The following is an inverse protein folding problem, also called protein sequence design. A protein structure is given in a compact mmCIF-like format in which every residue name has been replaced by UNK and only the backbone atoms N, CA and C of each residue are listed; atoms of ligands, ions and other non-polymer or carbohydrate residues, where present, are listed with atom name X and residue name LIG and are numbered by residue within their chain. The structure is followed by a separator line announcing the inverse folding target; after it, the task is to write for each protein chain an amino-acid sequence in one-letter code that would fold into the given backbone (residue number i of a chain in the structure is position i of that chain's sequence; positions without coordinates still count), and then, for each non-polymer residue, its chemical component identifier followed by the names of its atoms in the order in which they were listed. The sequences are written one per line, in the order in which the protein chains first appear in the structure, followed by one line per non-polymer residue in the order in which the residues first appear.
data_IF_266598124188
#
_entry.id   IF_266598124188
#
_cell.length_a   1.000
_cell.length_b   1.000
_cell.length_c   1.000
_cell.angle_alpha   90.00
_cell.angle_beta   90.00
_cell.angle_gamma   90.00
#
_symmetry.space_group_name_H-M   'P 1'
#
loop_
_entity.id
_entity.type
_entity.pdbx_description
1 polymer ?
#
# COMPACT_ATOMS: atom_id res chain seq x y z
N UNK A 1 6.80 30.05 9.64
CA UNK A 1 6.46 29.23 10.85
C UNK A 1 7.40 27.77 11.10
N UNK A 2 8.40 28.01 12.04
CA UNK A 2 9.07 26.98 12.33
C UNK A 2 8.37 25.52 12.74
N UNK A 3 8.90 24.54 11.60
CA UNK A 3 7.96 23.29 12.32
C UNK A 3 8.53 22.93 13.39
N UNK A 4 7.82 22.14 14.24
CA UNK A 4 7.77 21.52 15.11
C UNK A 4 8.74 20.43 14.94
N UNK A 5 9.46 20.00 15.13
CA UNK A 5 10.18 18.70 15.05
C UNK A 5 9.06 17.35 15.28
N UNK A 6 8.12 17.46 16.36
CA UNK A 6 7.85 16.30 16.99
C UNK A 6 6.62 15.79 16.63
N UNK A 7 5.71 17.67 15.42
CA UNK A 7 4.66 17.18 15.15
C UNK A 7 5.12 16.31 13.26
N UNK A 8 4.26 15.23 13.37
CA UNK A 8 4.58 14.51 11.95
C UNK A 8 3.74 14.18 11.23
N UNK A 9 3.44 14.92 9.64
CA UNK A 9 2.54 14.66 8.86
C UNK A 9 1.68 15.88 8.68
N UNK A 10 0.35 15.37 8.10
CA UNK A 10 -0.72 16.63 8.25
C UNK A 10 -1.71 16.79 9.03
N UNK A 11 -2.45 17.89 9.06
CA UNK A 11 -3.35 18.02 10.26
C UNK A 11 -4.57 17.32 9.94
N UNK A 12 -5.35 17.10 10.99
CA UNK A 12 -6.49 16.28 10.65
C UNK A 12 -7.38 16.55 12.14
N UNK A 13 -9.14 16.45 11.50
CA UNK A 13 -9.57 16.14 12.72
C UNK A 13 -9.24 17.17 14.00
N UNK A 14 -9.89 17.75 13.55
CA UNK A 14 -9.32 19.43 14.52
C UNK A 14 -8.07 19.79 15.22
N UNK A 15 -6.74 20.00 14.60
CA UNK A 15 -5.94 20.44 14.70
C UNK A 15 -4.55 19.01 15.10
N UNK A 16 -5.27 18.31 15.08
CA UNK A 16 -4.57 16.52 15.56
C UNK A 16 -3.89 15.87 14.52
N UNK A 17 -2.68 15.74 15.13
CA UNK A 17 -1.73 14.88 14.37
C UNK A 17 -0.86 14.21 14.90
N UNK A 18 -0.13 13.44 13.97
CA UNK A 18 0.75 11.85 14.45
C UNK A 18 2.00 12.72 14.88
N UNK A 19 2.51 12.12 16.09
CA UNK A 19 4.21 12.56 16.89
C UNK A 19 4.57 11.06 16.88
N UNK A 20 6.01 11.90 17.64
CA UNK A 20 7.20 10.56 17.83
C UNK A 20 7.04 11.09 19.03
N UNK A 21 6.91 9.84 20.40
CA UNK A 21 7.52 10.25 21.54
C UNK A 21 8.21 8.48 22.15
N UNK A 22 8.98 8.70 22.84
CA UNK A 22 9.65 7.74 23.28
C UNK A 22 9.90 6.90 22.84
N UNK A 23 10.29 6.83 21.41
CA UNK A 23 9.91 5.27 20.28
C UNK A 23 9.25 4.92 20.31
N UNK A 24 7.72 5.84 20.07
CA UNK A 24 6.08 5.18 19.53
C UNK A 24 6.16 6.33 19.00
N UNK A 25 4.77 6.03 17.55
CA UNK A 25 3.90 6.48 17.07
C UNK A 25 3.00 6.77 17.28
N UNK A 26 2.28 7.63 18.41
CA UNK A 26 1.25 8.28 18.65
C UNK A 26 0.46 8.97 17.64
N UNK A 27 -0.62 8.11 16.91
CA UNK A 27 -1.41 8.50 15.72
C UNK A 27 -2.60 8.82 16.44
N UNK A 28 -3.56 10.09 16.26
CA UNK A 28 -4.33 10.84 16.38
C UNK A 28 -6.02 9.75 16.06
N UNK A 29 -5.98 8.93 15.55
CA UNK A 29 -6.71 7.90 15.32
C UNK A 29 -6.85 6.38 15.46
N UNK A 30 -7.95 5.47 15.20
CA UNK A 30 -7.49 4.06 15.72
C UNK A 30 -6.84 3.50 14.86
N UNK A 31 -6.11 2.37 15.63
CA UNK A 31 -5.10 1.74 15.12
C UNK A 31 -5.64 0.32 15.06
N UNK A 32 -6.81 0.26 14.78
CA UNK A 32 -7.13 -1.50 14.94
C UNK A 32 -6.60 -2.27 13.73
N UNK A 33 -6.67 -1.53 12.42
CA UNK A 33 -6.35 -1.87 11.23
C UNK A 33 -4.61 -2.37 11.18
N UNK A 34 -3.77 -1.53 11.59
CA UNK A 34 -2.50 -1.73 12.04
C UNK A 34 -2.05 -2.69 12.83
N UNK A 35 -2.76 -2.94 13.85
CA UNK A 35 -2.80 -3.51 15.14
C UNK A 35 -3.34 -5.24 14.48
N UNK A 36 -4.45 -4.98 13.75
CA UNK A 36 -4.76 -6.59 13.19
C UNK A 36 -3.58 -7.03 11.96
N UNK A 37 -2.65 -6.10 10.99
CA UNK A 37 -1.88 -6.55 10.18
C UNK A 37 -0.27 -6.89 10.97
N UNK A 38 -0.26 -5.70 11.88
CA UNK A 38 1.24 -5.62 12.46
C UNK A 38 1.55 -6.27 14.01
N UNK A 39 0.15 -6.66 14.66
CA UNK A 39 1.11 -6.41 16.06
C UNK A 39 1.01 -8.39 15.97
N UNK A 40 2.17 -8.95 16.50
CA UNK A 40 2.61 -10.14 16.77
C UNK A 40 1.25 -10.95 17.25
N UNK A 41 0.47 -10.65 18.48
CA UNK A 41 -0.60 -11.16 19.51
C UNK A 41 -1.81 -11.38 18.17
N UNK A 42 -1.94 -10.48 17.06
CA UNK A 42 -3.23 -10.35 16.41
C UNK A 42 -3.87 -11.34 15.72
N UNK A 43 -5.19 -11.88 16.18
CA UNK A 43 -5.50 -13.09 15.36
C UNK A 43 -5.47 -12.98 14.15
N UNK A 44 -5.45 -12.03 13.26
CA UNK A 44 -5.00 -11.87 11.64
C UNK A 44 -3.57 -12.92 11.43
N UNK A 45 -2.21 -11.90 12.91
CA UNK A 45 -1.32 -12.43 11.99
C UNK A 45 -0.84 -14.01 12.62
N UNK A 46 -1.44 -14.28 13.63
CA UNK A 46 -1.89 -15.83 14.23
C UNK A 46 -1.87 -16.57 12.84
N UNK A 47 -2.92 -16.15 11.94
CA UNK A 47 -3.31 -17.00 10.62
C UNK A 47 -2.71 -16.95 9.96
N UNK A 48 -2.19 -16.07 9.59
CA UNK A 48 -1.03 -16.11 7.95
C UNK A 48 -0.15 -16.93 8.74
N UNK A 49 0.53 -17.01 10.13
CA UNK A 49 1.80 -17.37 10.15
C UNK A 49 1.25 -18.89 9.95
N UNK A 50 0.01 -19.23 10.96
CA UNK A 50 -0.22 -20.80 10.57
C UNK A 50 -1.01 -21.41 9.40
N UNK A 51 -1.03 -20.69 8.44
CA UNK A 51 -1.27 -21.27 6.68
C UNK A 51 -0.02 -20.81 6.00
N UNK A 52 0.92 -20.14 6.45
CA UNK A 52 2.16 -20.40 5.69
C UNK A 52 3.34 -19.50 6.56
N UNK A 53 4.41 -19.65 6.98
CA UNK A 53 5.11 -19.36 8.60
C UNK A 53 6.33 -18.68 7.93
N UNK A 54 6.69 -19.22 6.65
CA UNK A 54 7.77 -18.22 5.84
C UNK A 54 7.22 -17.42 5.13
N UNK A 55 6.01 -17.49 4.30
CA UNK A 55 5.39 -16.92 3.57
C UNK A 55 5.24 -15.22 3.73
N UNK A 56 5.11 -14.83 5.22
CA UNK A 56 4.52 -13.72 5.53
C UNK A 56 5.49 -13.11 6.80
N UNK A 57 6.76 -13.77 7.00
CA UNK A 57 7.78 -13.22 7.96
C UNK A 57 8.39 -12.13 7.45
N UNK A 58 7.95 -11.27 6.35
CA UNK A 58 8.41 -9.85 6.00
C UNK A 58 7.72 -8.74 6.50
N UNK A 59 6.77 -8.93 6.91
CA UNK A 59 6.02 -8.21 7.65
C UNK A 59 6.73 -7.65 8.99
N UNK A 60 6.80 -6.53 9.69
CA UNK A 60 7.39 -6.26 10.76
C UNK A 60 6.43 -6.18 12.59
N UNK A 61 6.71 -7.27 13.37
CA UNK A 61 6.44 -7.01 14.90
C UNK A 61 6.19 -5.92 15.30
N UNK A 62 5.34 -5.34 15.36
CA UNK A 62 5.18 -3.97 16.18
C UNK A 62 4.14 -4.18 17.54
N UNK A 63 4.73 -3.66 18.48
CA UNK A 63 4.11 -3.82 19.85
C UNK A 63 3.10 -2.25 19.63
N UNK A 64 2.00 -2.44 20.64
CA UNK A 64 0.23 -1.18 20.17
C UNK A 64 0.36 -1.07 21.50
N UNK A 65 0.39 0.41 22.12
CA UNK A 65 -0.02 0.61 23.88
C UNK A 65 -1.72 0.84 24.04
N UNK A 66 -2.24 1.36 22.77
CA UNK A 66 -3.60 1.39 22.39
C UNK A 66 -4.16 1.13 20.93
N UNK A 67 -5.18 0.32 21.03
CA UNK A 67 -5.16 -0.21 19.34
C UNK A 67 -6.57 0.37 18.93
N UNK A 68 -7.71 -0.03 19.70
CA UNK A 68 -9.23 0.22 19.46
C UNK A 68 -9.77 1.61 19.88
N UNK A 69 -8.97 2.06 20.59
CA UNK A 69 -9.68 3.91 20.86
C UNK A 69 -9.62 4.64 19.68
N UNK A 70 -11.09 5.12 19.30
CA UNK A 70 -11.12 5.85 18.13
C UNK A 70 -10.38 6.84 18.04
N UNK A 71 -10.01 7.77 18.82
CA UNK A 71 -9.55 8.86 19.62
C UNK A 71 -8.06 9.07 19.27
N UNK A 72 -7.39 8.25 19.52
CA UNK A 72 -5.80 7.49 19.29
C UNK A 72 -5.07 6.50 19.96
N UNK A 73 -4.24 6.12 19.33
CA UNK A 73 -3.30 4.75 19.79
C UNK A 73 -1.99 5.41 19.66
N UNK A 74 -1.05 4.72 20.00
CA UNK A 74 0.40 4.34 19.90
C UNK A 74 0.84 2.98 19.88
N UNK A 75 1.79 3.10 18.37
CA UNK A 75 2.55 2.17 18.00
C UNK A 75 3.76 2.01 18.06
N UNK A 76 4.79 1.27 18.32
CA UNK A 76 5.94 1.53 18.12
C UNK A 76 6.69 1.46 16.89
N UNK A 77 7.45 2.37 16.69
CA UNK A 77 8.35 2.86 15.55
C UNK A 77 8.71 1.86 15.23
N UNK A 78 9.05 1.35 13.87
CA UNK A 78 9.95 0.37 13.56
C UNK A 78 11.35 0.57 13.25
N UNK A 79 11.87 0.05 13.98
CA UNK A 79 13.29 -0.10 14.06
C UNK A 79 14.32 -1.20 13.25
N UNK A 80 14.82 -0.74 12.05
CA UNK A 80 15.13 -1.91 10.98
C UNK A 80 16.58 -1.30 11.17
N UNK A 81 17.37 -2.58 10.68
CA UNK A 81 19.07 -2.07 10.08
C UNK A 81 18.68 -1.69 9.05
N UNK A 82 19.60 -1.27 8.35
CA UNK A 82 19.64 -1.28 6.45
C UNK A 82 19.97 -2.68 6.22
N UNK A 83 18.93 -3.00 4.57
CA UNK A 83 19.37 -4.07 3.88
C UNK A 83 21.11 -3.96 3.26
N UNK A 84 21.60 -5.35 3.30
CA UNK A 84 23.00 -5.29 2.55
C UNK A 84 22.69 -4.78 1.52
N UNK A 85 23.88 -4.39 0.99
CA UNK A 85 24.03 -4.06 -0.71
C UNK A 85 24.01 -5.41 -1.37
N UNK A 86 24.97 -6.26 -0.53
CA UNK A 86 25.04 -7.56 -1.29
C UNK A 86 23.97 -8.20 -0.77
N UNK A 87 22.92 -7.99 -1.08
CA UNK A 87 21.56 -9.13 -0.94
C UNK A 87 20.97 -9.76 -1.72
N UNK A 88 20.42 -10.58 -1.72
CA UNK A 88 20.33 -11.47 -3.22
C UNK A 88 18.69 -10.49 -3.64
N UNK A 89 18.77 -10.27 -4.80
CA UNK A 89 17.89 -9.55 -5.70
C UNK A 89 16.73 -10.92 -5.60
N UNK A 90 17.16 -11.98 -6.25
CA UNK A 90 16.11 -13.14 -6.14
C UNK A 90 15.21 -13.28 -5.07
N UNK A 91 15.71 -13.40 -3.78
CA UNK A 91 15.25 -13.31 -2.60
C UNK A 91 14.14 -12.38 -2.35
N UNK A 92 14.61 -11.29 -2.44
CA UNK A 92 13.92 -9.88 -2.04
C UNK A 92 12.88 -10.05 -3.24
N UNK A 93 13.33 -10.16 -4.48
CA UNK A 93 12.10 -9.98 -5.59
C UNK A 93 11.34 -11.13 -5.10
N UNK A 94 11.00 -12.07 -4.47
CA UNK A 94 10.30 -12.88 -3.97
C UNK A 94 9.45 -12.56 -2.93
N UNK A 95 10.46 -12.29 -1.86
CA UNK A 95 9.46 -10.88 -0.52
C UNK A 95 9.02 -10.22 -1.79
N UNK A 96 9.19 -9.29 -2.29
CA UNK A 96 8.24 -8.23 -2.97
C UNK A 96 7.30 -8.50 -4.10
N UNK A 97 7.03 -9.69 -4.17
CA UNK A 97 6.08 -10.66 -4.90
C UNK A 97 4.94 -10.91 -3.85
N UNK A 98 5.42 -11.55 -2.78
CA UNK A 98 4.80 -11.72 -1.92
C UNK A 98 3.65 -10.53 -0.74
N UNK A 99 4.52 -9.27 -0.99
CA UNK A 99 4.04 -8.40 0.04
C UNK A 99 3.02 -8.23 -1.13
N UNK A 100 3.48 -7.94 -2.21
CA UNK A 100 2.07 -7.18 -3.38
C UNK A 100 0.96 -8.00 -3.38
N UNK A 101 0.89 -9.13 -3.46
CA UNK A 101 0.10 -9.80 -3.01
C UNK A 101 -0.83 -9.68 -1.97
N UNK A 102 -0.31 -9.75 -0.77
CA UNK A 102 -0.87 -9.82 0.70
C UNK A 102 -1.96 -8.58 0.43
N UNK A 103 -0.81 -7.29 0.06
CA UNK A 103 -1.91 -5.88 0.34
C UNK A 103 -2.96 -5.20 -0.63
N UNK A 104 -2.36 -6.18 -2.32
CA UNK A 104 -3.76 -5.98 -2.83
C UNK A 104 -4.52 -7.01 -2.46
N UNK A 105 -4.54 -8.56 -1.83
CA UNK A 105 -6.11 -9.16 -1.17
C UNK A 105 -6.47 -8.53 -0.03
N UNK A 106 -6.02 -7.97 1.15
CA UNK A 106 -6.93 -7.44 1.21
C UNK A 106 -6.93 -6.12 1.00
N UNK A 107 -7.39 -5.67 0.68
CA UNK A 107 -7.79 -4.27 -0.12
C UNK A 107 -7.26 -3.24 0.24
N UNK A 108 -5.33 -3.02 0.81
CA UNK A 108 -4.42 -1.77 1.60
C UNK A 108 -4.52 -0.81 -0.13
N UNK A 109 -5.31 0.30 0.43
CA UNK A 109 -4.52 1.22 -0.68
C UNK A 109 -3.69 2.40 -0.45
N UNK A 110 -3.15 3.26 -1.14
CA UNK A 110 -2.25 4.64 -0.62
C UNK A 110 -0.72 3.99 0.11
N UNK A 111 -0.58 3.16 -0.50
CA UNK A 111 0.54 2.29 -0.60
C UNK A 111 2.13 2.87 -0.80
N UNK A 112 1.93 4.24 -0.73
CA UNK A 112 3.00 5.09 -1.45
C UNK A 112 4.42 4.89 -0.91
N UNK A 113 5.95 5.08 -1.40
CA UNK A 113 7.14 4.51 -0.69
C UNK A 113 6.92 5.30 1.10
N UNK A 114 6.65 6.36 1.17
CA UNK A 114 6.51 6.81 2.53
C UNK A 114 5.87 6.60 3.82
N UNK A 115 4.64 5.41 3.29
CA UNK A 115 3.71 4.43 4.12
C UNK A 115 4.09 3.06 3.87
N UNK A 116 5.51 2.79 3.29
CA UNK A 116 6.22 1.37 3.77
C UNK A 116 7.76 1.62 4.36
N UNK A 117 7.77 0.80 4.86
CA UNK A 117 9.43 0.38 5.47
C UNK A 117 9.88 -0.60 4.72
N UNK A 118 11.66 -0.73 4.76
CA UNK A 118 12.20 -1.87 3.93
C UNK A 118 13.35 -1.68 4.63
N UNK A 119 13.77 -3.00 5.15
CA UNK A 119 15.07 -2.92 6.02
C UNK A 119 15.15 -4.64 6.69
N UNK A 120 16.37 -4.63 7.31
CA UNK A 120 16.49 -6.27 7.90
C UNK A 120 16.04 -6.04 9.53
N UNK A 121 15.84 -7.04 9.88
CA UNK A 121 15.03 -7.26 11.62
C UNK A 121 15.76 -9.10 11.81
N UNK A 122 16.57 -8.84 12.19
CA UNK A 122 17.23 -10.43 13.06
C UNK A 122 17.45 -11.29 12.07
N UNK A 123 18.34 -10.92 11.08
CA UNK A 123 18.48 -11.62 9.33
C UNK A 123 17.58 -11.78 8.25
N UNK A 124 16.28 -10.83 8.65
CA UNK A 124 15.08 -11.48 7.63
C UNK A 124 15.07 -10.27 6.88
N UNK A 125 14.40 -9.73 5.75
CA UNK A 125 13.89 -8.79 4.96
C UNK A 125 12.39 -8.14 5.60
N UNK A 126 12.35 -6.87 5.94
CA UNK A 126 11.25 -6.62 6.30
C UNK A 126 10.69 -5.16 5.33
N UNK A 127 9.62 -5.75 4.50
CA UNK A 127 8.73 -4.89 4.01
C UNK A 127 7.09 -4.76 4.10
N UNK A 128 6.97 -4.03 4.94
CA UNK A 128 5.81 -4.22 5.98
C UNK A 128 5.33 -2.50 5.40
N UNK A 129 3.68 -2.32 5.33
CA UNK A 129 3.06 -1.06 5.33
C UNK A 129 3.13 -0.15 7.07
N UNK A 130 3.52 0.88 6.81
CA UNK A 130 3.13 1.96 8.16
C UNK A 130 1.67 2.50 8.36
N UNK A 131 1.38 2.04 7.53
CA UNK A 131 -0.01 2.81 7.70
C UNK A 131 -1.21 1.81 6.64
N UNK A 132 -2.31 1.70 7.41
CA UNK A 132 -2.85 0.69 7.00
C UNK A 132 -4.62 0.70 7.03
N UNK A 133 -4.79 2.34 7.45
CA UNK A 133 -5.95 2.99 7.69
C UNK A 133 -7.52 2.46 6.40
N UNK A 134 -6.32 2.41 5.20
CA UNK A 134 -7.39 2.02 4.14
C UNK A 134 -7.16 0.78 3.60
N UNK A 135 -8.29 -0.06 4.12
CA UNK A 135 -8.29 -1.63 4.28
C UNK A 135 -9.70 -1.70 3.78
N UNK A 136 -9.33 -3.71 3.16
CA UNK A 136 -10.95 -3.94 3.18
C UNK A 136 -11.48 -3.34 1.64
N UNK A 137 -10.46 -2.48 0.59
CA UNK A 137 -11.38 -2.10 -0.56
C UNK A 137 -10.75 -3.28 -1.43
N UNK A 138 -12.41 -3.81 -2.47
CA UNK A 138 -12.56 -4.57 -3.47
C UNK A 138 -11.83 -4.32 -4.88
N UNK A 139 -10.11 -4.97 -4.44
CA UNK A 139 -9.66 -4.39 -5.87
C UNK A 139 -9.51 -4.99 -6.49
N UNK A 140 -9.29 -4.72 -7.78
CA UNK A 140 -9.16 -5.81 -9.12
C UNK A 140 -7.71 -5.88 -9.70
N UNK A 141 -6.28 -4.62 -9.36
CA UNK A 141 -5.58 -4.34 -9.84
C UNK A 141 -4.53 -4.07 -8.82
N UNK A 142 -3.54 -4.56 -8.24
CA UNK A 142 -2.19 -4.34 -7.42
C UNK A 142 -1.97 -2.38 -7.85
N UNK A 143 -2.26 -1.96 -9.14
CA UNK A 143 -2.01 -0.45 -9.19
C UNK A 143 -2.92 0.55 -8.19
N UNK A 144 -3.85 -0.11 -8.46
CA UNK A 144 -4.85 0.70 -7.07
C UNK A 144 -4.19 0.55 -5.33
N UNK A 145 -3.63 -0.46 -5.28
CA UNK A 145 -2.99 0.03 -3.55
C UNK A 145 -1.85 0.86 -3.43
N UNK A 146 -1.23 1.96 -5.10
CA UNK A 146 -0.26 2.67 -5.38
C UNK A 146 1.18 2.03 -4.37
N UNK A 147 1.42 0.51 -4.66
CA UNK A 147 2.65 -0.38 -4.69
C UNK A 147 3.13 -0.35 -6.24
N UNK A 148 2.43 -0.21 -7.18
CA UNK A 148 2.77 -0.11 -8.50
C UNK A 148 2.19 1.14 -9.13
N UNK A 149 2.76 1.71 -10.23
CA UNK A 149 2.21 2.91 -11.20
C UNK A 149 0.91 2.47 -11.75
N UNK A 150 -0.21 3.57 -11.76
CA UNK A 150 -1.02 3.43 -12.21
C UNK A 150 -1.11 3.24 -13.54
N UNK A 151 -1.74 2.79 -14.51
CA UNK A 151 -1.98 2.94 -16.08
C UNK A 151 -2.41 4.37 -16.39
N UNK A 152 -3.03 4.75 -15.89
CA UNK A 152 -4.01 5.95 -16.33
C UNK A 152 -2.91 7.17 -16.18
N UNK A 153 -3.13 7.92 -17.49
CA UNK A 153 -1.85 9.02 -18.18
C UNK A 153 -2.54 10.18 -16.99
N UNK A 154 -3.43 10.17 -16.68
CA UNK A 154 -3.65 11.75 -15.87
C UNK A 154 -3.32 11.65 -14.53
N UNK A 155 -3.01 10.68 -14.05
CA UNK A 155 -1.86 10.22 -12.76
C UNK A 155 -1.03 9.54 -12.36
N UNK A 156 -0.51 9.39 -13.70
CA UNK A 156 0.38 8.37 -14.11
C UNK A 156 1.83 8.77 -13.44
N UNK A 157 1.72 10.35 -13.52
CA UNK A 157 3.59 10.99 -13.73
C UNK A 157 3.55 11.29 -11.77
N UNK A 158 1.86 11.03 -10.86
CA UNK A 158 2.45 11.21 -9.92
C UNK A 158 2.88 9.46 -9.15
N UNK A 159 1.65 8.58 -10.13
CA UNK A 159 2.00 7.88 -8.99
C UNK A 159 2.92 7.42 -9.44
N UNK A 160 3.80 6.86 -10.05
CA UNK A 160 5.42 7.10 -10.98
C UNK A 160 6.13 6.82 -10.16
N UNK A 161 6.21 8.43 -9.23
CA UNK A 161 7.04 8.67 -8.19
C UNK A 161 6.94 8.35 -6.88
N UNK A 162 5.54 8.08 -6.32
CA UNK A 162 5.35 8.03 -5.40
C UNK A 162 4.98 6.19 -5.37
N UNK A 163 4.95 5.17 -6.24
CA UNK A 163 4.66 4.01 -5.75
C UNK A 163 5.84 3.38 -4.78
N UNK A 164 5.39 2.37 -4.30
CA UNK A 164 5.67 1.72 -2.98
C UNK A 164 6.83 1.21 -3.09
N UNK A 165 6.84 0.06 -4.65
CA UNK A 165 8.13 -0.44 -5.06
C UNK A 165 9.26 -0.12 -5.10
N UNK A 166 9.41 1.43 -5.62
CA UNK A 166 10.60 1.93 -5.61
C UNK A 166 11.76 1.60 -4.96
N UNK A 167 11.22 1.54 -3.36
CA UNK A 167 11.60 1.12 -2.76
C UNK A 167 12.82 0.05 -2.37
N UNK A 168 12.39 -0.78 -3.49
CA UNK A 168 12.85 -2.20 -3.31
C UNK A 168 14.26 -1.69 -4.77
N UNK A 169 13.77 -1.12 -5.91
CA UNK A 169 14.44 -1.25 -6.63
C UNK A 169 16.50 -0.52 -6.75
N UNK A 170 16.50 0.21 -5.15
CA UNK A 170 18.04 0.48 -5.75
C UNK A 170 18.58 -0.78 -5.24
N UNK A 171 18.22 -1.55 -4.81
CA UNK A 171 18.75 -3.36 -4.78
C UNK A 171 18.53 -4.55 -5.71
N UNK A 172 17.24 -4.31 -6.05
CA UNK A 172 17.02 -5.36 -7.45
C UNK A 172 17.58 -4.91 -8.89
N UNK A 173 18.36 -3.78 -8.48
CA UNK A 173 18.77 -3.07 -10.32
C UNK A 173 17.54 -1.93 -10.92
N UNK A 174 18.34 -1.78 -11.95
CA UNK A 174 16.84 -0.89 -13.29
C UNK A 174 18.05 -0.72 -14.29
N UNK A 175 17.23 -2.31 -15.00
CA UNK A 175 16.55 -2.57 -15.30
C UNK A 175 16.45 -3.59 -13.95
N UNK A 176 15.46 -4.57 -13.57
CA UNK A 176 15.82 -6.10 -12.78
C UNK A 176 16.39 -6.83 -13.75
N UNK A 177 17.24 -7.99 -12.85
CA UNK A 177 16.88 -9.22 -13.37
C UNK A 177 15.90 -10.08 -13.98
N UNK A 178 15.69 -10.71 -15.26
CA UNK A 178 15.29 -11.85 -15.28
C UNK A 178 14.35 -12.80 -14.24
N UNK A 179 15.42 -13.11 -14.35
CA UNK A 179 15.49 -14.34 -12.74
C UNK A 179 14.44 -13.59 -11.17
N UNK A 180 14.78 -12.66 -11.45
CA UNK A 180 14.75 -11.58 -10.03
C UNK A 180 13.00 -11.17 -10.41
N UNK A 181 12.63 -10.89 -11.54
CA UNK A 181 11.01 -10.54 -11.90
C UNK A 181 10.30 -11.96 -11.74
N UNK A 182 11.02 -13.03 -12.31
CA UNK A 182 10.08 -14.41 -12.28
C UNK A 182 9.60 -14.82 -11.19
N UNK A 183 11.06 -14.80 -9.83
CA UNK A 183 10.89 -14.86 -8.73
C UNK A 183 10.02 -13.77 -7.88
N UNK A 184 9.49 -12.76 -8.09
CA UNK A 184 8.59 -12.32 -7.77
C UNK A 184 7.15 -12.29 -8.04
N UNK A 185 7.46 -12.50 -9.67
CA UNK A 185 5.48 -13.43 -10.40
C UNK A 185 5.23 -15.11 -9.06
N UNK A 186 6.35 -15.55 -9.11
CA UNK A 186 6.15 -16.44 -8.06
C UNK A 186 5.81 -16.63 -6.71
N UNK A 187 6.29 -15.22 -5.25
CA UNK A 187 6.05 -14.75 -4.29
C UNK A 187 4.54 -14.32 -4.53
N UNK A 188 4.02 -13.58 -5.53
CA UNK A 188 2.81 -13.18 -5.26
C UNK A 188 1.28 -14.23 -5.87
N UNK A 189 2.07 -15.03 -6.74
CA UNK A 189 0.90 -15.94 -7.06
C UNK A 189 0.77 -17.22 -5.93
N UNK A 190 1.95 -17.60 -5.25
CA UNK A 190 2.13 -18.48 -4.14
C UNK A 190 1.42 -17.70 -2.74
N UNK A 191 1.53 -16.74 -2.75
CA UNK A 191 0.76 -16.40 -1.88
C UNK A 191 -0.77 -15.63 -1.91
N UNK A 192 -1.63 -15.44 -3.00
CA UNK A 192 -2.27 -15.00 -3.51
C UNK A 192 -3.39 -16.27 -3.53
N UNK A 193 -2.42 -17.45 -4.34
CA UNK A 193 -2.76 -18.55 -4.34
C UNK A 193 -3.07 -19.37 -2.53
N UNK A 194 -2.28 -18.76 -2.11
CA UNK A 194 -2.44 -19.28 -0.24
C UNK A 194 -3.73 -18.63 0.51
N UNK A 195 -3.59 -17.26 0.10
CA UNK A 195 -4.79 -16.43 0.63
C UNK A 195 -5.97 -16.46 0.14
N UNK A 196 -6.53 -17.41 -0.62
CA UNK A 196 -7.80 -17.69 -1.82
C UNK A 196 -8.31 -19.00 -0.79
N UNK A 197 -7.10 -20.11 -0.57
CA UNK A 197 -7.65 -21.27 0.12
C UNK A 197 -8.24 -21.32 1.43
N UNK A 198 -7.65 -19.97 2.06
CA UNK A 198 -7.90 -20.18 3.60
C UNK A 198 -8.93 -18.37 3.97
N UNK A 199 -9.36 -17.95 2.64
CA UNK A 199 -10.00 -16.80 2.47
C UNK A 199 -11.26 -17.05 3.36
N UNK A 200 -12.06 -18.19 3.74
CA UNK A 200 -13.30 -18.23 4.62
C UNK A 200 -12.78 -17.95 5.82
N UNK A 201 -11.57 -18.44 6.27
CA UNK A 201 -10.98 -18.89 7.86
C UNK A 201 -10.15 -17.12 8.23
N UNK A 202 -9.51 -16.55 7.04
CA UNK A 202 -9.52 -15.20 7.49
C UNK A 202 -10.89 -14.41 7.12
N UNK A 203 -11.47 -14.35 6.75
CA UNK A 203 -12.85 -13.72 7.13
C UNK A 203 -13.83 -14.06 8.59
N UNK A 204 -13.27 -15.00 8.73
CA UNK A 204 -13.79 -15.59 10.04
C UNK A 204 -13.22 -14.49 11.30
N UNK A 205 -12.24 -14.24 10.93
CA UNK A 205 -11.53 -13.32 12.02
C UNK A 205 -11.93 -11.96 12.03
N UNK A 206 -12.38 -11.60 10.68
CA UNK A 206 -12.89 -9.91 10.40
C UNK A 206 -14.27 -10.02 11.11
N UNK A 207 -15.21 -10.86 10.45
CA UNK A 207 -16.63 -11.13 11.53
C UNK A 207 -16.53 -11.42 12.86
N UNK A 208 -15.32 -11.77 13.54
CA UNK A 208 -15.39 -11.86 14.72
C UNK A 208 -14.63 -10.70 15.58
N UNK A 209 -14.07 -9.72 15.06
CA UNK A 209 -13.20 -8.62 15.30
C UNK A 209 -14.52 -7.65 16.01
N UNK A 210 -14.03 -7.36 17.29
CA UNK A 210 -14.93 -6.30 17.81
C UNK A 210 -14.48 -5.05 17.75
N UNK A 211 -15.65 -4.26 17.01
CA UNK A 211 -15.48 -2.63 16.90
C UNK A 211 -15.26 -3.05 15.02
N UNK A 212 -15.21 -3.99 14.37
CA UNK A 212 -15.03 -4.13 12.54
C UNK A 212 -16.43 -2.82 12.11
N UNK A 213 -17.76 -3.07 12.47
CA UNK A 213 -18.85 -2.29 11.93
C UNK A 213 -18.48 -0.61 12.61
N UNK A 214 -17.63 -0.33 13.49
CA UNK A 214 -17.36 0.63 13.97
C UNK A 214 -16.20 1.43 13.90
N UNK A 215 -14.89 0.87 13.70
CA UNK A 215 -13.82 1.41 13.15
C UNK A 215 -13.85 1.93 12.09
N UNK A 216 -13.12 3.60 11.78
CA UNK A 216 -13.52 4.24 10.40
C UNK A 216 -12.45 3.63 9.56
N UNK A 217 -12.73 3.36 8.36
CA UNK A 217 -11.85 2.58 7.20
C UNK A 217 -11.47 4.34 6.42
N UNK A 218 -10.52 4.58 6.17
CA UNK A 218 -10.37 6.20 6.02
C UNK A 218 -10.58 6.16 4.27
N UNK A 219 -10.80 6.57 3.68
CA UNK A 219 -10.95 6.88 2.10
C UNK A 219 -10.31 8.35 1.74
N UNK A 220 -9.52 8.48 0.67
CA UNK A 220 -9.14 10.08 0.39
C UNK A 220 -10.31 10.04 -1.08
N UNK A 221 -10.98 11.34 -1.21
CA UNK A 221 -11.81 11.79 -2.12
C UNK A 221 -10.79 13.04 -3.17
N UNK A 222 -9.67 12.36 -2.24
CA UNK A 222 -8.68 13.94 -2.93
C UNK A 222 -7.07 13.47 -2.49
N UNK A 223 -6.15 14.24 -3.42
CA UNK A 223 -4.82 14.29 -3.09
C UNK A 223 -4.66 15.05 -1.88
N UNK A 224 -4.19 14.99 -0.88
CA UNK A 224 -3.39 16.18 -0.17
C UNK A 224 -2.79 17.01 -0.62
N UNK A 225 -2.02 17.04 -1.96
CA UNK A 225 -1.89 18.30 -2.83
C UNK A 225 -2.59 19.23 -3.35
N UNK A 226 -3.80 19.13 -3.91
CA UNK A 226 -5.06 19.60 -4.07
C UNK A 226 -5.96 20.45 -3.01
N UNK A 227 -5.37 19.39 -1.57
CA UNK A 227 -5.90 20.40 -0.79
C UNK A 227 -5.48 21.32 -0.40
N UNK A 228 -4.19 21.43 -0.23
CA UNK A 228 -3.28 22.27 -0.13
C UNK A 228 -2.95 23.59 -1.31
N UNK A 229 -3.34 23.32 -2.55
CA UNK A 229 -3.35 24.01 -3.46
C UNK A 229 -4.99 25.24 -3.52
N UNK A 230 -5.82 24.20 -2.96
CA UNK A 230 -7.13 24.92 -3.33
C UNK A 230 -7.13 25.96 -1.90
N UNK A 231 -6.45 26.04 -1.39
CA UNK A 231 -6.12 27.72 -0.35
C UNK A 231 -5.53 28.27 -1.07
N UNK A 232 -5.50 28.48 -2.48
CA UNK A 232 -4.79 29.71 -2.87
C UNK A 232 -5.54 29.77 -4.53
N UNK A 233 -5.88 28.64 -5.05
CA UNK A 233 -6.77 28.67 -6.71
C UNK A 233 -7.91 27.46 -6.08
N UNK A 234 -8.68 28.10 -7.07
CA UNK A 234 -10.11 27.50 -7.58
C UNK A 234 -9.46 25.97 -7.82
N UNK A 235 -10.28 24.82 -7.53
CA UNK A 235 -10.22 23.37 -7.59
C UNK A 235 -11.41 22.94 -8.48
N UNK A 236 -11.30 21.70 -8.91
CA UNK A 236 -11.99 20.81 -9.82
C UNK A 236 -11.57 19.77 -9.78
N UNK A 237 -12.57 18.50 -9.64
CA UNK A 237 -14.26 19.62 -9.13
C UNK A 237 -14.10 20.15 -8.12
N UNK A 238 -15.43 20.78 -7.13
CA UNK A 238 -15.58 21.90 -6.55
C UNK A 238 -15.46 20.97 -5.21
N UNK A 239 -15.06 21.95 -3.93
CA UNK A 239 -15.15 21.32 -2.69
C UNK A 239 -16.31 20.90 -2.52
N UNK A 240 -16.76 20.12 -1.86
CA UNK A 240 -17.67 19.66 -0.62
C UNK A 240 -18.17 20.55 -0.21
N UNK A 241 -19.07 20.68 0.95
CA UNK A 241 -18.98 21.64 1.94
C UNK A 241 -18.45 21.02 3.06
N UNK A 242 -18.40 20.01 3.29
CA UNK A 242 -17.61 19.39 4.64
C UNK A 242 -16.38 19.41 4.31
N UNK A 243 -15.58 19.32 3.05
CA UNK A 243 -13.77 19.77 2.80
C UNK A 243 -13.95 21.19 3.40
N UNK A 244 -14.97 21.73 2.96
CA UNK A 244 -14.60 23.14 2.83
C UNK A 244 -14.91 23.44 4.34
N UNK A 245 -15.56 22.69 5.13
CA UNK A 245 -15.96 23.12 6.79
C UNK A 245 -14.47 22.35 7.11
N UNK A 246 -13.90 21.49 7.13
CA UNK A 246 -12.70 21.06 7.49
C UNK A 246 -11.52 21.96 6.96
N UNK A 247 -10.92 22.53 5.67
CA UNK A 247 -10.12 23.32 5.38
C UNK A 247 -10.42 24.82 6.25
N UNK A 248 -11.34 25.29 6.60
CA UNK A 248 -11.74 26.10 7.12
C UNK A 248 -11.09 26.44 8.83
N UNK A 249 -10.76 24.91 9.23
CA UNK A 249 -10.30 24.78 10.86
C UNK A 249 -8.40 24.68 10.87
N UNK A 250 -7.91 24.37 9.68
CA UNK A 250 -6.82 24.27 9.07
C UNK A 250 -6.30 22.93 9.06
N UNK A 251 -7.60 21.60 8.85
CA UNK A 251 -6.62 20.41 8.65
C UNK A 251 -7.14 19.73 6.93
N UNK A 252 -6.82 19.22 7.00
CA UNK A 252 -6.51 18.47 5.85
C UNK A 252 -7.59 17.40 5.84
N UNK A 253 -8.63 17.42 5.03
CA UNK A 253 -9.92 16.64 5.34
C UNK A 253 -9.87 15.17 5.66
N UNK A 254 -10.09 14.73 6.27
CA UNK A 254 -10.38 13.35 6.97
C UNK A 254 -11.54 12.59 6.55
N UNK A 255 -12.11 11.83 5.48
CA UNK A 255 -13.26 11.06 5.23
C UNK A 255 -12.94 9.53 5.73
N UNK A 256 -14.04 9.03 6.21
CA UNK A 256 -14.23 7.39 6.68
C UNK A 256 -15.25 6.56 5.89
N UNK A 257 -15.33 5.30 5.85
CA UNK A 257 -16.31 4.55 5.87
C UNK A 257 -16.39 3.98 7.04
N UNK A 258 -17.85 3.10 7.42
CA UNK A 258 -18.01 2.11 8.45
C UNK A 258 -18.49 0.50 7.83
N UNK A 259 -17.61 -0.36 7.90
CA UNK A 259 -17.87 -1.62 7.13
C UNK A 259 -18.99 -2.10 7.58
N UNK A 260 -19.64 -2.38 6.43
CA UNK A 260 -21.24 -2.45 6.22
C UNK A 260 -22.08 -1.66 6.24
N UNK A 261 -21.73 -0.35 6.01
CA UNK A 261 -22.27 1.08 5.58
C UNK A 261 -22.35 1.88 4.32
N UNK A 262 -22.69 2.21 3.60
CA UNK A 262 -22.69 2.92 2.12
C UNK A 262 -22.65 4.47 2.24
N UNK A 263 -22.10 4.96 3.56
CA UNK A 263 -22.14 6.54 3.84
C UNK A 263 -20.51 6.80 3.91
N UNK A 264 -19.99 7.83 2.89
CA UNK A 264 -18.63 8.53 3.17
C UNK A 264 -18.92 9.20 4.73
N UNK A 265 -18.66 8.92 5.43
CA UNK A 265 -18.58 9.65 7.04
C UNK A 265 -17.21 10.85 7.07
N UNK A 266 -17.44 11.88 8.16
CA UNK A 266 -16.21 12.79 8.53
C UNK A 266 -16.77 13.10 9.75
N UNK A 267 -15.69 13.41 11.41
CA UNK A 267 -15.75 13.80 11.83
C UNK A 267 -16.38 15.34 12.37
N UNK A 268 -17.26 15.36 13.22
CA UNK A 268 -18.32 16.90 13.34
C UNK A 268 -17.69 17.53 14.43
N UNK A 269 -16.89 16.90 15.14
CA UNK A 269 -16.75 17.66 16.55
C UNK A 269 -15.31 16.80 17.46
N UNK A 270 -14.57 17.69 18.12
CA UNK A 270 -13.21 17.42 18.43
C UNK A 270 -13.35 16.28 19.32
N UNK A 271 -14.09 15.42 19.99
CA UNK A 271 -13.82 14.34 20.76
C UNK A 271 -13.49 13.17 19.68
N UNK A 272 -14.26 13.34 18.48
CA UNK A 272 -13.97 11.68 18.05
C UNK A 272 -15.29 11.08 17.87
N UNK A 273 -16.63 11.03 18.59
CA UNK A 273 -17.41 10.43 19.33
C UNK A 273 -18.35 10.72 18.25
N UNK A 274 -18.67 12.18 17.58
CA UNK A 274 -20.22 12.23 16.32
C UNK A 274 -19.63 11.98 15.57
N UNK A 275 -19.65 11.67 14.16
CA UNK A 275 -19.92 11.79 12.65
C UNK A 275 -20.84 11.99 11.83
N UNK A 276 -20.59 12.92 10.79
CA UNK A 276 -21.67 13.30 9.87
C UNK A 276 -21.61 12.71 8.59
N UNK A 277 -22.40 12.25 8.05
CA UNK A 277 -22.37 11.36 6.66
C UNK A 277 -22.66 12.08 5.56
N UNK A 278 -21.54 12.17 4.50
CA UNK A 278 -21.76 13.23 3.37
C UNK A 278 -23.46 12.50 2.68
N UNK A 279 -23.67 13.82 2.06
CA UNK A 279 -25.08 13.48 0.79
C UNK A 279 -24.56 12.14 0.18
N UNK A 280 -26.09 11.23 -0.26
CA UNK A 280 -26.10 10.15 -0.93
C UNK A 280 -25.99 10.67 -2.67
N UNK A 281 -26.11 11.66 -2.71
CA UNK A 281 -26.68 12.40 -4.31
C UNK A 281 -25.70 13.93 -4.39
N UNK A 282 -25.52 14.15 -5.56
CA UNK A 282 -24.84 15.28 -6.03
C UNK A 282 -23.00 15.15 -6.72
N UNK A 283 -22.24 15.60 -6.27
CA UNK A 283 -20.60 15.21 -6.87
C UNK A 283 -20.42 14.50 -6.08
N UNK A 284 -20.81 13.81 -4.96
CA UNK A 284 -20.14 13.37 -4.08
C UNK A 284 -19.29 11.91 -4.66
N UNK A 285 -18.04 11.57 -4.39
CA UNK A 285 -18.07 10.11 -5.30
C UNK A 285 -18.68 9.25 -4.88
N UNK A 286 -18.40 8.31 -6.13
CA UNK A 286 -19.36 7.15 -5.76
C UNK A 286 -17.80 5.65 -5.51
N UNK A 287 -17.49 5.28 -4.36
CA UNK A 287 -16.53 4.53 -3.78
C UNK A 287 -16.49 3.13 -4.49
N UNK A 288 -15.43 2.75 -4.49
CA UNK A 288 -15.63 0.69 -4.96
C UNK A 288 -16.29 0.51 -3.51
N UNK A 289 -16.64 -0.83 -3.98
CA UNK A 289 -17.22 -1.53 -2.98
C UNK A 289 -15.59 -1.93 -1.82
N UNK A 290 -16.52 -2.34 -0.67
CA UNK A 290 -16.10 -3.08 0.02
C UNK A 290 -15.49 -4.25 0.08
N UNK A 291 -14.75 -5.25 0.17
CA UNK A 291 -14.55 -6.75 0.34
C UNK A 291 -15.90 -7.43 1.89
N UNK A 292 -16.70 -7.94 0.77
CA UNK A 292 -17.60 -8.55 1.43
C UNK A 292 -17.42 -10.10 2.54
N UNK A 293 -17.48 -9.74 3.67
CA UNK A 293 -16.29 -10.74 5.26
C UNK A 293 -17.67 -11.44 4.84
N UNK A 294 -19.15 -11.18 5.02
CA UNK A 294 -20.42 -12.20 4.82
C UNK A 294 -20.12 -13.34 3.68
N UNK A 295 -19.47 -12.99 2.50
CA UNK A 295 -18.97 -13.97 1.56
C UNK A 295 -17.86 -14.24 1.86
N UNK A 296 -17.57 -14.29 2.51
CA UNK A 296 -16.23 -14.82 3.02
C UNK A 296 -14.63 -14.43 2.02
N UNK A 297 -15.01 -13.45 2.12
CA UNK A 297 -13.69 -12.13 1.38
C UNK A 297 -13.92 -13.09 -0.48
N UNK A 298 -15.03 -13.41 -0.74
CA UNK A 298 -15.50 -13.28 -2.00
C UNK A 298 -15.24 -12.60 -2.86
N UNK A 299 -14.71 -12.13 -4.07
CA UNK A 299 -15.45 -11.48 -4.97
C UNK A 299 -15.29 -11.28 -6.57
N UNK A 300 -15.92 -11.30 -7.22
CA UNK A 300 -15.63 -11.44 -8.87
C UNK A 300 -14.16 -10.82 -9.22
N UNK A 301 -13.54 -10.07 -8.49
CA UNK A 301 -12.69 -9.09 -8.90
C UNK A 301 -11.14 -10.01 -8.78
N UNK A 302 -11.69 -10.75 -7.82
CA UNK A 302 -10.52 -11.73 -8.11
C UNK A 302 -9.90 -12.82 -8.43
N UNK A 303 -10.31 -12.88 -9.55
CA UNK A 303 -10.27 -13.25 -10.77
C UNK A 303 -9.29 -12.31 -11.86
N UNK A 304 -9.55 -11.10 -11.54
CA UNK A 304 -9.31 -10.17 -12.38
C UNK A 304 -7.59 -9.82 -11.60
N UNK A 305 -7.76 -10.04 -10.07
CA UNK A 305 -6.48 -10.05 -9.31
C UNK A 305 -5.52 -11.06 -9.76
N UNK A 306 -5.77 -11.63 -9.84
CA UNK A 306 -4.75 -13.36 -10.53
C UNK A 306 -4.09 -12.74 -11.37
N UNK A 307 -5.06 -12.62 -12.59
CA UNK A 307 -4.99 -13.19 -13.88
C UNK A 307 -4.24 -11.56 -14.74
N UNK A 308 -4.88 -10.49 -14.62
CA UNK A 308 -4.49 -8.95 -14.48
C UNK A 308 -3.30 -8.22 -14.22
N UNK A 309 -3.64 -8.84 -12.83
CA UNK A 309 -2.86 -8.43 -11.50
C UNK A 309 -1.39 -9.03 -11.89
N UNK A 310 -1.09 -10.37 -12.02
CA UNK A 310 0.06 -10.80 -12.56
C UNK A 310 0.51 -9.93 -13.70
N UNK A 311 -0.11 -9.74 -14.79
CA UNK A 311 0.34 -8.79 -15.68
C UNK A 311 1.23 -7.54 -15.73
N UNK A 312 -0.19 -7.11 -14.54
CA UNK A 312 0.04 -5.50 -13.99
C UNK A 312 1.73 -5.73 -13.00
N UNK A 313 1.94 -6.88 -12.87
CA UNK A 313 3.46 -6.99 -11.83
C UNK A 313 4.14 -6.85 -13.02
N UNK A 314 4.57 -7.79 -13.69
CA UNK A 314 5.10 -8.42 -14.97
C UNK A 314 5.16 -6.68 -16.08
N UNK A 315 4.31 -6.13 -16.10
CA UNK A 315 4.54 -5.05 -16.93
C UNK A 315 4.91 -3.79 -16.35
N UNK A 316 5.21 -3.62 -14.91
CA UNK A 316 5.43 -2.68 -14.16
C UNK A 316 7.43 -2.95 -14.04
N UNK A 317 7.69 -4.02 -13.99
CA UNK A 317 8.90 -4.12 -13.92
C UNK A 317 9.57 -4.58 -15.84
N UNK A 318 8.95 -4.86 -17.00
CA UNK A 318 9.22 -5.07 -18.09
C UNK A 318 10.16 -3.87 -18.33
N UNK A 319 11.34 -4.77 -19.53
CA UNK A 319 12.44 -3.99 -20.12
C UNK A 319 12.88 -4.84 -21.18
N UNK A 320 13.02 -3.95 -22.43
CA UNK A 320 13.34 -4.50 -23.96
C UNK A 320 14.62 -5.13 -24.06
N UNK A 321 15.46 -5.36 -22.49
CA UNK A 321 16.41 -6.05 -22.49
C UNK A 321 16.23 -7.63 -21.93
N UNK A 322 15.30 -7.58 -21.29
CA UNK A 322 14.37 -9.19 -20.99
C UNK A 322 14.20 -10.17 -22.39
N UNK A 323 14.82 -11.40 -22.40
CA UNK A 323 14.70 -11.84 -23.59
C UNK A 323 14.78 -13.45 -23.38
N UNK A 324 13.92 -14.17 -23.62
CA UNK A 324 14.19 -15.89 -23.53
C UNK A 324 13.19 -16.49 -22.64
N UNK A 325 13.42 -17.87 -21.71
CA UNK A 325 12.33 -17.96 -21.27
C UNK A 325 13.56 -18.54 -20.05
N UNK A 326 12.89 -17.76 -18.65
CA UNK A 326 13.63 -17.74 -17.49
C UNK A 326 12.32 -19.08 -16.61
N UNK A 327 12.72 -19.58 -15.36
CA UNK A 327 12.25 -20.25 -14.65
C UNK A 327 12.21 -19.62 -12.74
N UNK A 328 11.36 -19.89 -12.56
CA UNK A 328 11.43 -20.36 -10.56
C UNK A 328 10.20 -20.57 -9.95
N UNK A 329 10.41 -21.85 -9.56
CA UNK A 329 9.64 -22.58 -8.75
C UNK A 329 8.91 -23.17 -9.48
N UNK A 330 7.52 -22.79 -9.60
CA UNK A 330 6.81 -23.61 -10.89
C UNK A 330 6.28 -22.55 -11.58
N UNK A 331 6.86 -21.55 -11.84
CA UNK A 331 6.68 -20.18 -12.67
C UNK A 331 7.56 -20.17 -13.85
N UNK A 332 7.23 -19.99 -15.04
CA UNK A 332 8.11 -19.62 -16.26
C UNK A 332 7.49 -18.37 -16.96
N UNK A 333 8.42 -17.85 -17.08
CA UNK A 333 8.08 -16.47 -18.34
C UNK A 333 9.29 -16.70 -19.43
N UNK A 334 8.62 -16.18 -20.62
CA UNK A 334 9.51 -16.09 -21.62
C UNK A 334 8.76 -14.73 -22.61
N UNK A 335 9.65 -14.22 -22.61
CA UNK A 335 9.89 -12.67 -23.08
C UNK A 335 10.31 -12.94 -24.96
N UNK A 336 9.25 -12.42 -25.45
CA UNK A 336 9.65 -12.75 -26.84
C UNK A 336 9.63 -11.19 -27.50
N UNK A 337 9.81 -11.07 -28.55
CA UNK A 337 9.70 -9.50 -28.94
C UNK A 337 8.57 -8.70 -29.06
N UNK A 338 7.29 -9.44 -29.30
CA UNK A 338 5.77 -8.85 -29.17
C UNK A 338 4.85 -9.71 -28.34
N UNK A 339 5.11 -10.67 -27.35
CA UNK A 339 4.37 -11.65 -27.04
C UNK A 339 5.06 -11.93 -25.56
N UNK A 340 4.10 -12.22 -24.55
CA UNK A 340 4.82 -12.50 -23.18
C UNK A 340 3.85 -13.60 -22.41
N UNK A 341 4.50 -14.86 -22.99
CA UNK A 341 3.99 -16.23 -21.91
C UNK A 341 4.65 -16.80 -21.18
N UNK A 342 3.54 -16.23 -19.61
CA UNK A 342 3.87 -16.92 -18.65
C UNK A 342 2.79 -18.45 -18.21
N UNK A 343 3.78 -19.45 -18.25
CA UNK A 343 3.63 -20.74 -17.41
C UNK A 343 3.19 -20.57 -15.98
N UNK A 344 2.05 -21.35 -15.10
CA UNK A 344 2.05 -20.82 -13.86
C UNK A 344 1.28 -22.47 -13.53
N UNK A 345 2.45 -23.65 -14.23
CA UNK A 345 1.96 -24.61 -13.37
C UNK A 345 1.61 -25.67 -14.65
N UNK A 346 -0.12 -25.98 -14.25
CA UNK A 346 -0.85 -26.09 -15.44
C UNK A 346 -1.57 -25.10 -16.26
N UNK A 347 -1.77 -24.14 -15.60
CA UNK A 347 -1.87 -22.79 -16.64
C UNK A 347 -0.79 -22.35 -17.33
N UNK A 348 -1.28 -21.73 -18.89
CA UNK A 348 -0.67 -20.92 -19.56
C UNK A 348 -1.51 -19.91 -19.96
N UNK A 349 -1.23 -18.25 -19.71
CA UNK A 349 -1.19 -17.24 -19.95
C UNK A 349 -0.82 -16.78 -21.55
N UNK A 350 -1.27 -16.34 -22.41
CA UNK A 350 -0.29 -15.19 -23.53
C UNK A 350 -0.80 -14.08 -23.16
N UNK A 351 0.12 -12.69 -23.65
CA UNK A 351 -0.42 -11.78 -23.82
C UNK A 351 0.52 -10.65 -24.79
N UNK A 352 -0.24 -9.98 -25.60
CA UNK A 352 0.76 -8.84 -25.98
C UNK A 352 1.87 -8.42 -25.33
N UNK A 353 3.02 -7.71 -25.30
CA UNK A 353 4.17 -7.83 -24.75
C UNK A 353 3.67 -5.64 -24.45
N UNK A 354 2.88 -5.29 -25.29
CA UNK A 354 2.72 -3.96 -24.47
C UNK A 354 1.86 -4.30 -23.03
N UNK A 355 2.25 -3.62 -22.30
CA UNK A 355 1.27 -3.88 -21.02
C UNK A 355 1.11 -2.76 -20.58
N UNK A 356 0.92 -1.97 -21.13
CA UNK A 356 0.86 -0.59 -20.87
C UNK A 356 -0.97 0.06 -20.16
N UNK A 357 -1.42 -0.92 -20.88
CA UNK A 357 -2.93 -0.98 -20.55
C UNK A 357 -3.16 -1.14 -19.40
N UNK A 358 -2.25 -1.86 -18.13
CA UNK A 358 -2.10 -2.14 -16.66
C UNK A 358 -1.75 -1.91 -16.08
N UNK A 359 -0.60 -1.37 -16.48
CA UNK A 359 0.81 -0.52 -15.39
C UNK A 359 1.21 0.28 -16.18
N UNK A 360 1.94 1.05 -15.34
CA UNK A 360 3.13 2.27 -16.22
C UNK A 360 3.77 1.31 -16.04
N UNK A 361 5.52 1.81 -16.70
CA UNK A 361 6.62 1.22 -16.29
C UNK A 361 7.58 2.13 -14.79
N UNK A 362 7.82 1.25 -14.24
CA UNK A 362 8.70 2.06 -12.71
C UNK A 362 10.59 2.65 -13.11
N UNK A 363 10.48 2.18 -14.22
CA UNK A 363 11.66 2.51 -15.34
C UNK A 363 11.91 3.64 -15.48
N UNK A 364 11.06 4.81 -15.62
CA UNK A 364 11.05 6.07 -15.99
C UNK A 364 11.90 6.85 -15.23
N UNK A 365 12.59 7.80 -15.66
CA UNK A 365 13.63 8.87 -14.75
C UNK A 365 12.86 9.47 -13.26
N UNK A 366 13.40 9.12 -12.37
CA UNK A 366 13.03 10.16 -10.98
C UNK A 366 13.75 10.94 -10.70
N UNK A 367 12.79 11.92 -10.22
CA UNK A 367 13.38 13.62 -10.06
C UNK A 367 13.25 13.49 -8.04
N UNK A 368 12.50 12.39 -7.28
CA UNK A 368 12.42 12.26 -6.21
C UNK A 368 13.25 12.01 -5.80
N UNK A 369 14.51 12.89 -5.09
CA UNK A 369 15.55 13.11 -4.56
C UNK A 369 15.38 14.15 -3.56
N UNK A 370 14.86 13.31 -2.05
CA UNK A 370 15.09 13.66 -1.10
C UNK A 370 13.49 13.85 -0.34
N UNK A 371 12.78 13.12 0.34
CA UNK A 371 11.72 13.14 0.61
C UNK A 371 11.63 12.68 2.05
N UNK A 372 12.02 13.26 3.57
CA UNK A 372 12.13 12.56 4.33
C UNK A 372 10.69 12.12 5.22
N UNK A 373 10.52 10.92 5.11
CA UNK A 373 9.43 10.81 5.37
C UNK A 373 9.67 9.77 7.11
N UNK A 374 8.69 10.67 7.95
CA UNK A 374 8.99 10.50 9.65
C UNK A 374 9.22 9.26 10.08
N UNK A 375 7.64 8.05 9.47
CA UNK A 375 7.80 6.92 10.15
C UNK A 375 8.66 5.81 8.80
N UNK A 376 9.92 6.50 8.28
CA UNK A 376 10.63 5.76 7.37
C UNK A 376 11.87 5.58 8.14
N UNK A 377 12.62 5.02 8.86
CA UNK A 377 13.79 5.02 9.30
C UNK A 377 14.69 5.55 8.15
N UNK A 378 15.56 6.32 8.50
CA UNK A 378 16.89 6.85 7.54
C UNK A 378 18.00 5.93 6.66
N UNK A 379 17.77 4.76 7.01
CA UNK A 379 18.15 3.82 6.59
C UNK A 379 17.55 3.16 5.48
N UNK A 380 16.60 3.62 5.47
CA UNK A 380 15.82 3.13 4.26
C UNK A 380 15.54 4.11 2.67
N UNK A 381 16.71 5.24 3.26
CA UNK A 381 16.15 6.20 2.06
C UNK A 381 17.08 5.44 0.66
N UNK A 382 16.58 6.03 -0.60
CA UNK A 382 17.28 6.27 -1.70
C UNK A 382 18.58 6.56 -1.24
N UNK A 383 20.08 5.76 -1.19
CA UNK A 383 21.54 6.69 -1.90
C UNK A 383 21.02 6.69 -3.42
N UNK A 384 20.59 8.00 -3.63
CA UNK A 384 21.31 8.58 -5.15
C UNK A 384 22.48 8.76 -5.36
N UNK A 385 23.44 8.13 -5.88
CA UNK A 385 24.60 9.27 -6.11
C UNK A 385 23.92 10.53 -6.69
N UNK A 386 24.38 11.51 -5.57
CA UNK A 386 24.36 12.71 -5.92
C UNK A 386 24.36 12.97 -7.70
N UNK A 387 23.80 13.57 -8.52
CA UNK A 387 24.09 13.43 -9.96
C UNK A 387 25.02 15.38 -9.61
N UNK A 388 26.76 14.74 -9.80
CA UNK A 388 27.75 15.76 -9.89
C UNK A 388 26.77 16.95 -9.77
N UNK A 389 26.98 18.11 -9.31
CA UNK A 389 26.69 19.61 -9.44
C UNK A 389 27.72 19.94 -10.35
N UNK A 390 26.62 19.57 -11.56
CA UNK A 390 26.89 20.46 -12.94
C UNK A 390 27.78 21.84 -12.39
N UNK A 391 28.51 22.10 -11.98
CA UNK A 391 29.36 23.77 -12.21
C UNK A 391 29.24 24.27 -13.36
N UNK A 392 27.92 25.07 -13.12
CA UNK A 392 27.93 26.33 -13.91
C UNK A 392 29.13 27.09 -13.97
#
# INVERSE_FOLDING_TARGET
MTRDPNHLGDCHNFGRRVSLRDGFVAKPRTLLWEWLLLAPESPLRAKLEEVGPDMFDFLPSLRFTTHDARAGGEVERADLSPLSPTIDATSLAHVTGRAIALYTWLGLSDLHWENLVLGEREGRIVLGPLDVEMILDDLELPTQTKLLPEADEDIVDVCRHACGVRRVLPFLGKPIGAEALVAMVAGYRRALGLLDRNAPAIASIFESLPGLADAPIRVLLRGTDEYVRAKAEEVWPPLLDAEQEQLARGDIPYFFRLYGRSEIRYFSEPSLTESRALPLEGDVPQLEPLLDVSKKLRSPRRKSLREQGLFALIGAFDHRTLKGRYTYEDVAITFRGKTLIAELGRDELETERDLGRFVASVYLPCTCGETRAVFVPPVTMCNAPSRGARRL
#
